data_IF_476253812822
#
_entry.id   IF_476253812822
#
_cell.length_a   1.000
_cell.length_b   1.000
_cell.length_c   1.000
_cell.angle_alpha   90.00
_cell.angle_beta   90.00
_cell.angle_gamma   90.00
#
_symmetry.space_group_name_H-M   'P 1'
#
loop_
_entity.id
_entity.type
_entity.pdbx_description
1 polymer ?
#
# COMPACT_ATOMS: atom_id res chain seq x y z
N UNK A 1 57.98 27.88 9.36
CA UNK A 1 56.94 27.86 10.70
C UNK A 1 56.26 27.56 10.93
N UNK A 2 55.70 25.91 11.01
CA UNK A 2 53.98 26.35 11.57
C UNK A 2 53.11 26.22 10.89
N UNK A 3 52.34 25.91 10.38
CA UNK A 3 50.85 24.78 11.04
C UNK A 3 49.87 25.63 11.39
N UNK A 4 48.51 25.35 10.87
CA UNK A 4 47.49 24.96 11.54
C UNK A 4 46.07 24.60 10.43
N UNK A 5 45.33 23.68 10.37
CA UNK A 5 43.92 23.15 10.59
C UNK A 5 42.81 23.41 10.81
N UNK A 6 41.57 23.05 9.99
CA UNK A 6 40.30 24.03 10.60
C UNK A 6 39.30 23.34 11.41
N UNK A 7 38.28 24.20 11.51
CA UNK A 7 37.21 23.86 12.32
C UNK A 7 35.61 24.18 12.03
N UNK A 8 34.81 22.70 11.85
CA UNK A 8 33.35 23.01 11.89
C UNK A 8 32.88 23.40 12.86
N UNK A 9 31.44 23.23 12.95
CA UNK A 9 30.45 22.93 13.22
C UNK A 9 29.11 23.66 14.40
N UNK A 10 27.65 23.38 14.18
CA UNK A 10 27.05 23.65 15.16
C UNK A 10 26.20 24.58 15.57
N UNK A 11 25.17 24.10 14.56
CA UNK A 11 23.54 24.96 14.90
C UNK A 11 22.77 25.03 13.74
N UNK A 12 22.15 23.73 13.54
CA UNK A 12 20.97 23.35 12.58
C UNK A 12 20.33 21.93 12.48
N UNK A 13 19.98 21.57 13.91
CA UNK A 13 19.21 20.35 14.19
C UNK A 13 17.81 20.26 14.59
N UNK A 14 17.38 21.01 15.76
CA UNK A 14 16.31 21.28 16.26
C UNK A 14 15.47 21.53 16.24
N UNK A 15 15.06 22.53 14.69
CA UNK A 15 14.04 22.83 13.72
C UNK A 15 13.04 21.94 13.19
N UNK A 16 13.49 20.66 12.86
CA UNK A 16 12.79 20.39 11.49
C UNK A 16 12.50 18.66 12.63
N UNK A 17 12.69 18.50 13.84
CA UNK A 17 11.75 17.51 14.40
C UNK A 17 10.41 18.38 15.41
N UNK A 18 10.25 19.48 15.61
CA UNK A 18 9.29 19.88 16.43
C UNK A 18 8.01 20.40 15.09
N UNK A 19 8.14 20.43 14.05
CA UNK A 19 7.15 20.50 13.06
C UNK A 19 6.19 19.30 12.31
N UNK A 20 6.98 18.27 12.57
CA UNK A 20 6.41 17.11 12.34
C UNK A 20 5.59 16.56 13.62
N UNK A 21 5.58 16.59 14.79
CA UNK A 21 5.09 16.68 16.01
C UNK A 21 3.80 17.41 16.60
N UNK A 22 3.81 18.51 15.72
CA UNK A 22 3.35 19.41 15.79
C UNK A 22 1.86 19.49 14.79
N UNK A 23 2.33 19.00 13.56
CA UNK A 23 1.57 18.74 12.40
C UNK A 23 0.63 17.39 12.52
N UNK A 24 1.13 16.27 13.15
CA UNK A 24 0.19 15.32 13.87
C UNK A 24 -0.40 15.71 15.02
N UNK A 25 -0.45 16.26 15.78
CA UNK A 25 -1.23 16.83 17.11
C UNK A 25 -2.66 17.10 17.04
N UNK A 26 -3.01 17.79 15.53
CA UNK A 26 -4.24 17.95 15.75
C UNK A 26 -5.06 17.44 14.80
N UNK A 27 -4.47 16.32 14.17
CA UNK A 27 -6.02 15.78 13.04
C UNK A 27 -5.86 14.40 13.77
N UNK A 28 -7.09 13.85 14.24
CA UNK A 28 -7.47 12.87 14.48
C UNK A 28 -7.38 11.26 13.59
N UNK A 29 -6.65 11.57 12.86
CA UNK A 29 -6.50 10.51 11.84
C UNK A 29 -7.14 9.08 11.86
N UNK A 30 -7.92 8.23 11.77
CA UNK A 30 -8.69 7.16 11.65
C UNK A 30 -7.48 6.36 11.03
N UNK A 31 -6.18 6.69 11.31
CA UNK A 31 -5.32 5.66 10.55
C UNK A 31 -5.51 4.22 11.00
N UNK A 32 -6.02 3.02 10.44
CA UNK A 32 -5.52 1.83 10.96
C UNK A 32 -4.45 1.26 11.77
N UNK A 33 -4.75 1.22 12.86
CA UNK A 33 -3.30 0.91 13.58
C UNK A 33 -2.96 -0.65 13.44
N UNK A 34 -3.92 -1.59 12.64
CA UNK A 34 -3.55 -2.48 11.87
C UNK A 34 -2.76 -2.11 10.53
N UNK A 35 -2.79 -0.99 9.99
CA UNK A 35 -2.09 -0.82 8.57
C UNK A 35 -0.48 -1.08 8.72
N UNK A 36 -0.14 0.07 9.67
CA UNK A 36 1.03 -0.18 10.22
C UNK A 36 1.46 -0.91 11.07
N UNK A 37 0.67 -2.21 11.83
CA UNK A 37 0.94 -3.29 11.98
C UNK A 37 1.03 -4.57 11.02
N UNK A 38 0.64 -4.37 9.88
CA UNK A 38 0.45 -5.32 8.39
C UNK A 38 2.29 -4.87 7.75
N UNK A 39 2.17 -3.05 7.53
CA UNK A 39 3.56 -3.29 7.13
C UNK A 39 4.74 -3.38 7.79
N UNK A 40 4.42 -3.60 9.14
CA UNK A 40 5.43 -3.96 10.28
C UNK A 40 5.74 -5.36 10.02
N UNK A 41 4.57 -5.92 10.22
CA UNK A 41 4.97 -7.56 10.12
C UNK A 41 4.96 -8.15 8.79
N UNK A 42 5.09 -7.12 7.83
CA UNK A 42 5.56 -7.93 6.33
C UNK A 42 6.89 -7.45 6.45
N UNK A 43 7.47 -6.60 7.04
CA UNK A 43 8.78 -6.42 7.27
C UNK A 43 9.52 -7.31 8.46
N UNK A 44 8.76 -7.62 9.11
CA UNK A 44 9.27 -8.87 10.33
C UNK A 44 8.99 -10.44 9.81
N UNK A 45 8.23 -10.46 8.39
CA UNK A 45 8.22 -12.05 8.20
C UNK A 45 9.46 -12.20 6.80
N UNK A 46 9.58 -10.79 6.30
CA UNK A 46 10.94 -11.25 5.86
C UNK A 46 12.15 -12.53 6.36
N UNK A 47 12.94 -13.25 5.82
CA UNK A 47 13.37 -14.26 6.11
C UNK A 47 14.61 -13.24 6.70
N UNK A 48 15.49 -13.32 8.07
CA UNK A 48 16.55 -12.98 8.62
C UNK A 48 17.89 -13.22 7.53
N UNK A 49 18.26 -11.95 7.38
CA UNK A 49 19.92 -12.14 6.37
C UNK A 49 20.95 -12.72 7.51
N UNK A 50 21.93 -13.60 7.19
CA UNK A 50 22.87 -13.61 8.28
C UNK A 50 23.41 -12.76 9.24
N UNK A 51 22.70 -11.63 8.73
CA UNK A 51 23.40 -10.87 10.01
C UNK A 51 22.63 -11.10 11.44
N UNK A 52 22.29 -12.16 12.06
CA UNK A 52 21.48 -11.86 13.45
C UNK A 52 22.65 -12.54 14.56
N UNK A 53 23.03 -11.55 15.25
CA UNK A 53 23.46 -11.78 16.98
C UNK A 53 22.57 -10.27 17.56
N UNK A 54 21.55 -10.39 18.38
CA UNK A 54 21.05 -9.54 19.44
C UNK A 54 19.64 -9.05 18.65
N UNK A 55 18.85 -9.50 19.04
CA UNK A 55 17.52 -8.94 19.56
C UNK A 55 16.86 -9.94 20.63
N UNK A 56 16.38 -9.00 21.77
CA UNK A 56 15.36 -9.15 22.50
C UNK A 56 14.58 -8.00 22.71
N UNK A 57 13.30 -8.65 22.35
CA UNK A 57 11.98 -8.05 21.83
C UNK A 57 11.16 -8.08 23.06
N UNK A 58 10.96 -7.00 23.78
CA UNK A 58 10.76 -6.25 25.18
C UNK A 58 9.05 -6.28 25.05
N UNK A 59 7.75 -6.59 25.70
CA UNK A 59 6.36 -6.34 25.63
C UNK A 59 6.00 -5.24 26.42
N UNK A 60 5.62 -4.58 25.94
CA UNK A 60 4.63 -3.24 26.30
C UNK A 60 3.46 -3.80 25.94
N UNK A 61 2.59 -3.43 26.76
CA UNK A 61 1.05 -3.34 26.93
C UNK A 61 0.74 -2.71 28.39
N UNK A 62 -0.17 -1.55 27.83
CA UNK A 62 -0.68 -0.20 29.40
C UNK A 62 -1.87 -0.41 29.11
N UNK A 63 -2.73 0.03 29.80
CA UNK A 63 -3.98 0.35 29.72
C UNK A 63 -4.01 2.03 29.90
N UNK A 64 -5.16 2.16 29.15
CA UNK A 64 -5.37 3.69 28.79
C UNK A 64 -4.79 4.65 27.81
N UNK A 65 -5.84 4.90 26.57
CA UNK A 65 -6.24 5.96 25.71
C UNK A 65 -4.74 6.45 24.60
N UNK A 66 -4.82 5.55 23.67
CA UNK A 66 -4.57 6.53 22.23
C UNK A 66 -3.63 7.23 21.91
N UNK A 67 -2.33 6.51 22.26
CA UNK A 67 -1.19 7.38 21.31
C UNK A 67 -0.14 6.47 21.45
N UNK A 68 -0.38 5.49 20.26
CA UNK A 68 0.97 4.52 20.03
C UNK A 68 1.56 5.24 18.86
N UNK A 69 2.67 6.42 19.35
CA UNK A 69 4.26 6.15 18.58
C UNK A 69 4.61 4.97 18.54
N UNK A 70 4.48 4.62 17.70
CA UNK A 70 4.70 3.75 16.89
C UNK A 70 6.48 4.14 16.41
N UNK A 71 7.06 4.51 17.19
CA UNK A 71 8.81 4.99 16.80
C UNK A 71 9.16 3.12 16.82
N UNK A 72 9.15 2.60 15.76
CA UNK A 72 10.02 1.89 15.17
C UNK A 72 11.08 2.26 15.39
N UNK A 73 11.69 1.50 16.53
CA UNK A 73 13.02 2.03 17.53
C UNK A 73 14.08 1.25 16.29
N UNK A 74 14.53 2.23 15.25
CA UNK A 74 15.02 2.46 14.22
C UNK A 74 16.72 2.22 14.85
N UNK A 75 16.97 2.28 16.05
CA UNK A 75 18.34 2.20 16.51
C UNK A 75 19.06 1.20 16.24
N UNK A 76 18.72 0.39 15.96
CA UNK A 76 19.37 -1.21 15.22
C UNK A 76 19.76 -1.29 13.90
N UNK A 77 19.33 0.32 13.23
CA UNK A 77 20.00 -0.22 11.68
C UNK A 77 21.70 0.63 11.87
N UNK A 78 22.45 0.74 10.93
CA UNK A 78 23.37 1.41 10.37
C UNK A 78 23.02 2.54 10.25
N UNK A 79 23.71 3.80 11.13
CA UNK A 79 23.91 5.23 10.95
C UNK A 79 23.77 6.20 9.92
N UNK A 80 24.37 5.49 8.42
CA UNK A 80 24.63 5.58 7.42
C UNK A 80 23.08 5.59 6.20
N UNK A 81 22.07 4.81 6.95
CA UNK A 81 20.85 4.20 6.40
C UNK A 81 19.39 5.21 6.77
N UNK A 82 19.60 5.48 8.08
CA UNK A 82 18.77 6.04 8.89
C UNK A 82 18.51 7.48 8.44
N UNK A 83 20.14 8.24 7.44
CA UNK A 83 19.62 9.43 7.07
C UNK A 83 18.77 9.39 5.73
N UNK A 84 18.98 8.13 4.65
CA UNK A 84 18.47 8.01 3.44
C UNK A 84 17.06 8.11 3.56
N UNK A 85 16.91 7.09 4.61
CA UNK A 85 15.13 5.83 4.11
C UNK A 85 14.39 7.65 4.84
N UNK A 86 14.90 8.01 6.18
CA UNK A 86 14.67 9.24 6.81
C UNK A 86 14.18 10.20 6.05
N UNK A 87 15.50 10.67 4.99
CA UNK A 87 15.33 12.02 4.12
C UNK A 87 14.25 11.70 2.67
N UNK A 88 14.37 10.27 2.28
CA UNK A 88 13.69 10.35 1.47
C UNK A 88 11.88 10.70 1.68
N UNK A 89 11.66 9.74 3.41
CA UNK A 89 10.32 10.21 3.39
C UNK A 89 10.33 11.56 3.95
N UNK A 90 10.79 12.46 4.51
CA UNK A 90 11.07 13.75 4.76
C UNK A 90 11.29 14.65 3.58
N UNK A 91 11.85 14.04 2.37
CA UNK A 91 11.98 14.89 1.21
C UNK A 91 10.37 14.83 0.85
N UNK A 92 10.46 13.59 0.34
CA UNK A 92 8.73 13.03 -0.06
C UNK A 92 7.48 14.18 0.82
N UNK A 93 7.97 14.52 2.14
CA UNK A 93 6.65 15.43 2.93
C UNK A 93 7.31 16.67 2.92
N UNK A 94 8.29 16.72 2.86
CA UNK A 94 8.74 18.49 2.71
C UNK A 94 8.63 19.12 1.49
N UNK A 95 8.14 18.45 0.37
CA UNK A 95 7.77 19.08 -1.14
C UNK A 95 6.45 19.02 -1.08
N UNK A 96 5.49 19.15 -0.16
CA UNK A 96 4.28 19.43 0.08
C UNK A 96 4.04 20.92 0.57
N UNK A 97 4.70 21.60 0.37
CA UNK A 97 3.57 23.12 0.74
C UNK A 97 4.26 23.86 -0.85
N UNK A 98 3.12 24.02 -1.39
CA UNK A 98 2.76 25.44 -2.58
C UNK A 98 1.08 25.21 -2.35
N UNK A 99 1.11 26.50 -2.64
CA UNK A 99 -0.66 27.38 -2.65
C UNK A 99 -1.07 27.57 -4.04
N UNK A 100 -2.13 26.76 -4.87
CA UNK A 100 -2.66 28.21 -5.55
C UNK A 100 -2.31 27.66 -7.03
N UNK A 101 -3.20 26.56 -8.07
CA UNK A 101 -3.67 25.64 -9.04
C UNK A 101 -2.02 25.56 -9.69
N UNK A 102 -2.12 23.72 -9.56
CA UNK A 102 -0.64 23.43 -10.22
C UNK A 102 -0.65 23.28 -11.55
N UNK A 103 0.07 23.59 -12.49
CA UNK A 103 0.10 24.01 -13.68
C UNK A 103 0.94 22.36 -14.02
N UNK A 104 0.38 21.85 -15.28
CA UNK A 104 0.77 21.14 -16.16
C UNK A 104 1.62 20.15 -16.56
N UNK A 105 2.92 21.35 -16.26
CA UNK A 105 4.13 21.28 -16.47
C UNK A 105 4.96 20.43 -15.09
N UNK A 106 4.22 20.99 -13.97
CA UNK A 106 4.65 20.75 -12.68
C UNK A 106 4.10 19.03 -12.24
N UNK A 107 3.06 18.62 -12.73
CA UNK A 107 2.39 17.51 -12.85
C UNK A 107 3.05 16.84 -13.81
N UNK A 108 3.23 16.84 -14.91
CA UNK A 108 3.98 16.02 -16.22
C UNK A 108 4.99 16.03 -15.02
N UNK A 109 6.29 16.66 -14.19
CA UNK A 109 7.43 16.32 -13.82
C UNK A 109 7.14 15.56 -12.46
N UNK A 110 6.00 15.86 -11.59
CA UNK A 110 5.75 14.50 -10.69
C UNK A 110 5.72 13.39 -11.06
N UNK A 111 4.94 13.59 -12.10
CA UNK A 111 4.79 11.80 -12.33
C UNK A 111 5.52 11.30 -12.80
N UNK A 112 6.61 12.18 -14.07
CA UNK A 112 8.28 11.94 -14.54
C UNK A 112 8.52 11.24 -13.40
N UNK A 113 9.57 11.89 -12.34
CA UNK A 113 10.08 11.60 -11.01
C UNK A 113 9.34 10.59 -10.62
N UNK A 114 8.24 10.37 -10.05
CA UNK A 114 7.94 9.36 -9.80
C UNK A 114 7.75 7.78 -10.55
N UNK A 115 7.97 8.30 -11.99
CA UNK A 115 7.93 6.47 -12.52
C UNK A 115 9.96 6.26 -12.54
N UNK A 116 10.53 7.62 -12.47
CA UNK A 116 12.34 7.16 -12.38
C UNK A 116 12.42 6.50 -10.58
N UNK A 117 11.41 6.87 -9.51
CA UNK A 117 11.57 6.60 -8.19
C UNK A 117 10.84 5.22 -8.29
N UNK A 118 10.11 4.49 -8.75
CA UNK A 118 9.89 3.15 -8.37
C UNK A 118 10.63 1.87 -9.58
N UNK A 119 11.11 2.90 -10.27
CA UNK A 119 12.28 2.10 -10.98
C UNK A 119 13.43 2.30 -10.31
N UNK A 120 13.84 2.77 -9.95
CA UNK A 120 14.80 2.88 -8.67
C UNK A 120 14.80 1.71 -8.07
N UNK A 121 13.81 1.90 -7.00
CA UNK A 121 13.16 1.20 -5.89
C UNK A 121 13.21 -0.52 -6.49
N UNK A 122 12.88 -0.64 -7.33
CA UNK A 122 12.68 -1.80 -8.20
C UNK A 122 14.09 -2.81 -8.64
N UNK A 123 15.15 -1.72 -8.93
CA UNK A 123 16.45 -2.00 -9.47
C UNK A 123 17.12 -2.18 -8.26
N UNK A 124 17.10 -1.49 -7.03
CA UNK A 124 17.53 -1.41 -5.78
C UNK A 124 17.20 -2.64 -4.71
N UNK A 125 15.51 -3.41 -5.05
CA UNK A 125 15.33 -4.69 -4.63
C UNK A 125 15.67 -5.51 -5.36
N UNK A 126 16.04 -5.43 -6.67
CA UNK A 126 16.67 -6.65 -7.68
C UNK A 126 18.38 -6.66 -7.28
N UNK A 127 19.13 -5.78 -6.45
CA UNK A 127 20.56 -5.48 -6.41
C UNK A 127 19.96 -6.37 -4.95
N UNK A 128 19.30 -6.03 -3.95
CA UNK A 128 19.16 -6.21 -2.50
C UNK A 128 19.20 -7.61 -2.33
N UNK A 129 18.39 -8.43 -3.66
CA UNK A 129 17.70 -9.78 -3.31
C UNK A 129 17.77 -10.45 -4.64
N UNK A 130 19.51 -10.40 -4.82
CA UNK A 130 19.31 -11.43 -6.40
C UNK A 130 19.19 -12.67 -6.38
N UNK A 131 19.07 -13.23 -5.49
CA UNK A 131 18.50 -14.48 -5.51
C UNK A 131 16.86 -14.48 -5.90
N UNK A 132 15.79 -13.51 -5.55
CA UNK A 132 14.71 -13.69 -6.04
C UNK A 132 14.26 -13.22 -7.38
N UNK A 133 12.99 -14.00 -7.80
CA UNK A 133 12.25 -13.56 -8.95
C UNK A 133 12.23 -12.29 -9.17
N UNK A 134 12.06 -12.05 -10.56
CA UNK A 134 11.51 -10.40 -11.27
C UNK A 134 10.31 -9.92 -10.62
N UNK A 135 9.70 -11.40 -10.77
CA UNK A 135 7.91 -10.82 -10.40
C UNK A 135 8.09 -10.69 -8.72
N UNK A 136 9.25 -11.21 -7.72
CA UNK A 136 9.43 -11.27 -6.29
C UNK A 136 9.49 -9.63 -6.30
N UNK A 137 10.78 -8.90 -7.12
CA UNK A 137 10.62 -7.44 -6.80
C UNK A 137 10.15 -6.53 -7.58
N UNK A 138 8.80 -6.84 -8.16
CA UNK A 138 7.96 -5.91 -8.34
C UNK A 138 6.80 -6.10 -7.78
N UNK A 139 6.48 -7.20 -7.12
CA UNK A 139 5.50 -7.38 -6.15
C UNK A 139 5.96 -6.17 -4.90
N UNK A 140 7.26 -6.67 -4.64
CA UNK A 140 7.63 -5.85 -3.20
C UNK A 140 7.28 -4.04 -3.64
N UNK A 141 7.56 -3.98 -5.01
CA UNK A 141 7.55 -2.26 -4.59
C UNK A 141 5.81 -2.05 -4.93
N UNK A 142 5.55 -3.15 -5.27
CA UNK A 142 3.51 -2.54 -5.79
C UNK A 142 3.21 -3.05 -4.33
N UNK A 143 3.90 -3.60 -3.31
CA UNK A 143 3.00 -3.30 -2.03
C UNK A 143 3.52 -2.19 -0.97
N UNK A 144 4.67 -1.65 -1.63
CA UNK A 144 5.30 -0.19 -0.99
C UNK A 144 4.22 0.93 -1.78
N UNK A 145 4.04 0.51 -3.10
CA UNK A 145 3.30 2.10 -3.41
C UNK A 145 1.78 1.59 -3.05
N UNK A 146 1.21 0.28 -2.51
CA UNK A 146 -0.09 0.46 -1.94
C UNK A 146 -0.02 0.88 -0.60
N UNK A 147 0.54 0.61 -0.12
CA UNK A 147 0.79 1.27 1.37
C UNK A 147 0.80 3.15 1.21
N UNK A 148 1.50 3.51 0.38
CA UNK A 148 2.40 4.85 0.13
C UNK A 148 1.06 5.77 -0.41
N UNK A 149 -0.05 4.66 -1.12
CA UNK A 149 -0.94 4.88 -1.66
C UNK A 149 -1.95 5.51 -0.75
N UNK A 150 -2.26 4.44 -0.17
CA UNK A 150 -3.42 4.19 1.31
C UNK A 150 -3.32 5.71 2.33
N UNK A 151 -1.53 5.71 2.89
CA UNK A 151 -1.29 7.28 3.42
C UNK A 151 -1.39 8.50 2.62
N UNK A 152 -1.23 8.18 1.53
CA UNK A 152 -1.36 9.75 0.91
C UNK A 152 -2.88 10.02 0.82
N UNK A 153 -3.81 8.98 0.40
CA UNK A 153 -5.33 8.91 0.12
C UNK A 153 -5.63 10.02 1.52
N UNK A 154 -5.49 9.40 3.04
CA UNK A 154 -5.74 9.27 3.58
C UNK A 154 -5.13 10.81 4.15
N UNK A 155 -4.09 11.50 4.19
CA UNK A 155 -3.66 12.68 4.63
C UNK A 155 -4.48 13.88 3.19
N UNK A 156 -4.30 13.15 2.64
CA UNK A 156 -5.16 14.51 1.32
C UNK A 156 -6.63 14.63 1.93
N UNK A 157 -7.40 13.51 2.35
CA UNK A 157 -8.61 13.87 2.64
C UNK A 157 -8.74 15.36 4.20
N UNK A 158 -9.31 16.07 3.33
CA UNK A 158 -10.09 17.83 4.26
C UNK A 158 -10.63 17.68 5.15
N UNK A 159 -11.44 17.07 4.88
CA UNK A 159 -12.82 16.83 5.94
C UNK A 159 -12.86 15.44 6.31
N UNK A 160 -12.82 14.89 7.65
CA UNK A 160 -13.23 13.26 7.19
C UNK A 160 -14.93 13.09 7.64
N UNK A 161 -15.39 14.32 8.28
CA UNK A 161 -16.65 14.20 8.28
C UNK A 161 -17.84 13.86 7.14
N UNK A 162 -16.92 13.99 5.82
CA UNK A 162 -17.69 13.44 4.59
C UNK A 162 -15.77 13.24 3.88
N UNK A 163 -15.73 12.63 4.03
CA UNK A 163 -14.35 12.04 3.15
C UNK A 163 -14.16 12.41 1.20
N UNK A 164 -15.78 11.98 0.70
CA UNK A 164 -15.96 12.17 -0.17
C UNK A 164 -16.63 13.37 -0.93
N UNK A 165 -16.86 14.40 0.26
CA UNK A 165 -17.13 15.35 -0.15
C UNK A 165 -15.97 16.93 -0.07
N UNK A 166 -16.66 17.84 -1.11
CA UNK A 166 -17.40 18.09 -1.79
C UNK A 166 -17.09 17.16 -3.62
N UNK A 167 -18.44 16.35 -3.81
CA UNK A 167 -18.29 15.85 -5.29
C UNK A 167 -18.10 16.49 -6.35
N UNK A 168 -17.35 16.43 -7.42
CA UNK A 168 -17.13 16.88 -8.73
C UNK A 168 -16.23 18.36 -8.87
N UNK A 169 -15.57 18.47 -7.56
CA UNK A 169 -14.81 19.77 -6.94
C UNK A 169 -13.70 19.56 -7.79
N UNK A 170 -12.93 21.13 -7.80
CA UNK A 170 -11.59 21.17 -7.81
C UNK A 170 -11.10 20.17 -6.64
N UNK A 171 -10.03 19.25 -7.45
CA UNK A 171 -8.91 18.35 -6.52
C UNK A 171 -8.05 19.47 -5.71
N UNK A 172 -7.62 19.34 -4.60
CA UNK A 172 -6.77 20.29 -3.33
C UNK A 172 -5.16 19.71 -3.98
N UNK A 173 -4.23 20.52 -3.94
CA UNK A 173 -2.87 19.90 -4.04
C UNK A 173 -2.47 18.75 -3.47
N UNK A 174 -3.23 18.17 -2.49
CA UNK A 174 -2.33 17.14 -1.30
C UNK A 174 -3.15 15.84 -2.44
N UNK A 175 -4.64 15.82 -2.76
CA UNK A 175 -5.21 14.77 -3.45
C UNK A 175 -4.40 14.49 -5.34
N UNK A 176 -4.09 15.79 -5.76
CA UNK A 176 -3.20 15.89 -6.98
C UNK A 176 -1.95 15.36 -7.02
N UNK A 177 -1.32 15.58 -5.80
CA UNK A 177 -0.07 14.98 -5.48
C UNK A 177 -0.14 13.53 -5.38
N UNK A 178 -1.15 13.20 -4.30
CA UNK A 178 -1.57 11.96 -4.40
C UNK A 178 -1.95 10.70 -5.59
N UNK A 179 -2.31 11.53 -6.23
CA UNK A 179 -2.80 10.80 -7.59
C UNK A 179 -1.73 10.70 -8.67
N UNK A 180 -0.92 11.61 -9.00
CA UNK A 180 0.47 11.74 -9.41
C UNK A 180 1.02 10.60 -9.16
N UNK A 181 1.60 10.30 -8.07
CA UNK A 181 2.56 9.22 -7.20
C UNK A 181 1.74 8.10 -7.47
N UNK A 182 0.15 8.28 -7.64
CA UNK A 182 0.26 6.95 -8.14
C UNK A 182 -0.11 6.61 -9.65
N UNK A 183 -0.37 7.27 -10.03
CA UNK A 183 -0.20 7.40 -11.88
C UNK A 183 1.44 6.63 -11.90
N UNK A 184 2.20 7.59 -12.01
CA UNK A 184 3.56 6.96 -11.90
C UNK A 184 3.89 5.76 -11.84
N UNK A 185 3.28 5.08 -10.49
CA UNK A 185 3.17 3.98 -10.11
C UNK A 185 2.92 2.63 -11.03
N UNK A 186 1.48 3.16 -11.65
CA UNK A 186 0.71 2.60 -12.75
C UNK A 186 1.34 2.76 -14.06
N UNK A 187 2.27 3.18 -14.52
CA UNK A 187 3.04 3.36 -15.76
C UNK A 187 4.45 2.58 -15.37
N UNK A 188 5.32 2.83 -14.16
CA UNK A 188 6.41 1.23 -14.02
C UNK A 188 5.19 0.12 -14.16
N UNK A 189 4.62 0.28 -13.49
CA UNK A 189 4.38 -1.60 -13.26
C UNK A 189 3.30 -2.28 -14.78
N UNK A 190 2.74 -1.47 -14.78
CA UNK A 190 2.45 -1.22 -16.79
C UNK A 190 3.68 -2.03 -17.58
N UNK A 191 4.48 -1.19 -17.71
CA UNK A 191 5.80 -1.33 -18.26
C UNK A 191 6.71 -2.80 -17.49
N UNK A 192 6.84 -2.89 -16.36
CA UNK A 192 7.32 -4.63 -15.65
C UNK A 192 6.78 -5.12 -16.16
N UNK A 193 5.49 -5.30 -15.81
CA UNK A 193 4.21 -6.41 -16.31
C UNK A 193 4.43 -6.85 -18.01
N UNK A 194 4.87 -5.62 -18.67
CA UNK A 194 4.88 -6.29 -20.33
C UNK A 194 6.48 -6.76 -20.29
N UNK A 195 6.90 -6.22 -19.91
CA UNK A 195 8.38 -6.58 -20.13
C UNK A 195 8.74 -8.20 -19.28
N UNK A 196 8.42 -8.37 -18.28
CA UNK A 196 8.42 -9.74 -17.57
C UNK A 196 7.06 -10.87 -18.49
N UNK A 197 6.81 -10.76 -19.71
CA UNK A 197 5.48 -11.33 -20.46
C UNK A 197 4.35 -10.96 -19.39
N UNK A 198 4.43 -10.80 -18.23
CA UNK A 198 2.43 -10.76 -18.08
C UNK A 198 1.47 -9.84 -18.56
N UNK A 199 1.09 -10.44 -19.69
CA UNK A 199 0.22 -9.86 -20.20
C UNK A 199 -1.38 -9.60 -20.41
N UNK A 200 -1.77 -10.68 -19.49
CA UNK A 200 -2.99 -11.19 -19.16
C UNK A 200 -4.09 -9.84 -19.01
N UNK A 201 -5.00 -10.69 -20.15
CA UNK A 201 -5.97 -9.40 -20.56
C UNK A 201 -6.98 -8.51 -19.39
N UNK A 202 -6.70 -9.17 -18.25
CA UNK A 202 -7.72 -8.51 -16.64
C UNK A 202 -6.92 -7.51 -16.37
N UNK A 203 -5.42 -7.71 -16.80
CA UNK A 203 -4.09 -6.91 -15.53
C UNK A 203 -4.03 -5.65 -16.87
N UNK A 204 -4.08 -5.80 -18.14
CA UNK A 204 -3.86 -4.52 -19.03
C UNK A 204 -5.02 -3.60 -19.07
N UNK A 205 -6.31 -4.55 -18.79
CA UNK A 205 -7.51 -3.20 -18.77
C UNK A 205 -7.41 -2.83 -17.18
N UNK A 206 -7.22 -3.07 -16.67
CA UNK A 206 -6.71 -2.64 -15.14
C UNK A 206 -5.88 -1.20 -15.05
N UNK A 207 -5.10 -1.79 -15.82
CA UNK A 207 -3.83 -0.68 -16.08
C UNK A 207 -3.92 0.73 -16.94
N UNK A 208 -4.76 0.06 -18.10
CA UNK A 208 -5.15 1.17 -18.90
C UNK A 208 -6.38 1.97 -18.45
N UNK A 209 -7.87 1.17 -17.55
CA UNK A 209 -8.25 2.23 -16.97
C UNK A 209 -8.07 3.14 -15.90
N UNK A 210 -6.99 2.21 -15.13
CA UNK A 210 -6.45 3.32 -13.96
C UNK A 210 -4.99 4.23 -14.62
N UNK A 211 -4.75 3.92 -15.16
CA UNK A 211 -3.84 4.99 -15.95
C UNK A 211 -4.83 5.85 -16.92
N UNK A 212 -5.47 5.64 -17.59
CA UNK A 212 -6.73 6.77 -18.35
C UNK A 212 -7.20 7.64 -16.97
N UNK A 213 -8.24 7.00 -16.48
CA UNK A 213 -8.68 7.30 -15.14
C UNK A 213 -7.96 8.61 -14.21
N UNK A 214 -7.13 8.32 -14.13
CA UNK A 214 -6.07 8.97 -13.24
C UNK A 214 -5.49 9.89 -13.77
N UNK A 215 -4.84 10.02 -14.98
CA UNK A 215 -4.64 10.84 -16.34
C UNK A 215 -5.76 11.76 -15.99
N UNK A 216 -7.02 11.55 -16.63
CA UNK A 216 -7.75 12.00 -16.77
C UNK A 216 -8.29 13.60 -15.49
N UNK A 217 -8.41 12.89 -14.55
CA UNK A 217 -8.69 13.59 -13.37
C UNK A 217 -7.50 14.47 -12.77
N UNK A 218 -6.26 14.25 -13.04
CA UNK A 218 -5.47 15.28 -13.02
C UNK A 218 -5.01 16.59 -14.27
N UNK A 219 -5.63 15.58 -15.61
CA UNK A 219 -5.90 17.05 -16.65
C UNK A 219 -6.92 18.07 -16.38
N UNK A 220 -8.27 17.07 -15.83
CA UNK A 220 -9.65 17.89 -15.65
C UNK A 220 -9.46 18.61 -14.37
N UNK A 221 -8.61 18.27 -13.37
CA UNK A 221 -8.24 19.16 -11.78
C UNK A 221 -8.90 18.85 -10.80
N UNK A 222 -10.07 18.16 -11.13
CA UNK A 222 -11.58 18.01 -10.99
C UNK A 222 -11.72 16.41 -9.69
N UNK A 223 -12.78 16.10 -9.56
CA UNK A 223 -13.11 14.97 -8.50
C UNK A 223 -12.09 14.40 -7.96
N UNK A 224 -11.20 15.21 -7.54
CA UNK A 224 -10.10 14.40 -6.22
C UNK A 224 -10.60 13.84 -4.98
N UNK A 225 -11.76 14.39 -4.55
CA UNK A 225 -12.26 13.47 -2.99
C UNK A 225 -13.07 12.22 -3.48
N UNK A 226 -13.39 11.98 -4.93
CA UNK A 226 -14.05 10.68 -5.91
C UNK A 226 -13.03 9.89 -5.80
N UNK A 227 -11.88 10.56 -6.01
CA UNK A 227 -10.31 9.73 -6.54
C UNK A 227 -9.43 9.45 -6.09
N UNK A 228 -9.06 9.91 -4.80
CA UNK A 228 -8.17 9.80 -3.24
C UNK A 228 -9.36 8.96 -3.09
N UNK A 229 -10.54 8.59 -2.58
CA UNK A 229 -11.26 7.63 -2.01
C UNK A 229 -11.25 6.35 -3.09
N UNK A 230 -11.27 6.28 -3.85
CA UNK A 230 -10.93 5.17 -4.85
C UNK A 230 -9.72 4.86 -4.89
N UNK A 231 -8.71 5.69 -4.88
CA UNK A 231 -7.64 4.99 -4.42
C UNK A 231 -7.35 3.97 -3.40
N UNK A 232 -8.03 4.90 -2.20
CA UNK A 232 -7.85 4.26 -1.24
C UNK A 232 -8.51 3.13 -1.03
N UNK A 233 -9.95 3.00 -1.56
CA UNK A 233 -10.35 1.91 -1.35
C UNK A 233 -9.82 0.36 -2.31
N UNK A 234 -9.38 1.02 -3.05
CA UNK A 234 -8.70 -0.28 -4.56
C UNK A 234 -7.24 -1.13 -3.60
N UNK A 235 -6.68 0.36 -2.91
CA UNK A 235 -5.50 0.08 -2.64
C UNK A 235 -5.07 -0.62 -1.64
N UNK A 236 -6.12 -0.58 -0.25
CA UNK A 236 -6.20 -1.47 0.67
C UNK A 236 -6.16 -2.64 1.19
N UNK A 237 -6.03 -3.77 -0.16
CA UNK A 237 -6.36 -4.84 -0.14
C UNK A 237 -5.09 -5.41 -0.91
N UNK A 238 -4.29 -4.44 -1.47
CA UNK A 238 -3.09 -4.66 -2.37
C UNK A 238 -2.02 -5.13 -1.35
N UNK A 239 -1.03 -4.43 0.06
CA UNK A 239 -0.46 -5.22 0.62
C UNK A 239 -0.81 -7.14 0.63
N UNK A 240 -1.84 -6.89 1.12
CA UNK A 240 -2.05 -8.30 1.17
C UNK A 240 -2.31 -9.15 -0.06
N UNK A 241 -2.15 -8.76 -1.42
CA UNK A 241 -2.04 -9.24 -2.48
C UNK A 241 -0.95 -9.58 -2.88
N UNK A 242 0.04 -8.56 -2.79
CA UNK A 242 1.28 -8.76 -3.01
C UNK A 242 1.86 -10.06 -1.54
N UNK A 243 1.69 -9.81 -0.53
CA UNK A 243 1.97 -10.62 0.48
C UNK A 243 1.67 -12.13 0.40
N UNK A 244 0.24 -12.43 -0.25
CA UNK A 244 0.03 -13.76 -0.56
C UNK A 244 0.94 -14.54 -1.94
N UNK A 245 1.54 -13.56 -2.49
CA UNK A 245 2.37 -14.57 -3.40
C UNK A 245 3.87 -14.34 -3.76
N UNK A 246 3.78 -13.20 -2.80
CA UNK A 246 5.40 -13.71 -1.86
C UNK A 246 5.83 -14.74 -1.29
N UNK A 247 4.60 -14.67 -0.09
CA UNK A 247 4.79 -16.18 0.66
C UNK A 247 4.90 -17.34 0.03
N UNK A 248 4.23 -17.33 -1.39
CA UNK A 248 4.50 -18.74 -2.50
C UNK A 248 5.99 -19.00 -2.26
N UNK A 249 6.46 -17.94 -2.92
CA UNK A 249 7.97 -18.01 -3.46
C UNK A 249 8.49 -18.09 -2.26
N UNK A 250 8.88 -18.03 -0.89
CA UNK A 250 9.32 -18.45 0.26
C UNK A 250 8.95 -19.65 0.89
N UNK A 251 8.48 -20.40 -0.14
CA UNK A 251 7.91 -22.39 -0.40
C UNK A 251 6.85 -21.83 1.31
N UNK A 252 5.82 -20.93 1.62
CA UNK A 252 5.12 -20.87 2.57
C UNK A 252 3.23 -21.45 1.98
N UNK A 253 3.45 -22.14 0.67
CA UNK A 253 2.46 -22.04 -0.11
C UNK A 253 1.57 -23.31 0.82
N UNK A 254 0.28 -23.08 0.89
CA UNK A 254 -0.92 -24.45 1.36
C UNK A 254 -0.67 -24.13 2.63
N UNK A 255 0.67 -23.57 3.67
CA UNK A 255 0.10 -23.68 4.77
C UNK A 255 -0.98 -22.64 5.40
N UNK A 256 -1.25 -22.75 6.89
CA UNK A 256 -2.38 -21.79 7.57
C UNK A 256 -1.81 -20.34 7.87
N UNK A 257 -0.69 -19.83 7.29
CA UNK A 257 -0.63 -18.56 7.47
C UNK A 257 -0.81 -18.23 5.47
N UNK A 258 -0.43 -18.79 4.92
CA UNK A 258 -0.76 -18.93 3.87
C UNK A 258 -2.49 -18.85 3.01
N UNK A 259 -3.29 -19.45 3.99
CA UNK A 259 -4.67 -19.46 4.23
C UNK A 259 -5.49 -18.07 4.51
N UNK A 260 -4.66 -18.04 5.75
CA UNK A 260 -5.03 -16.48 6.29
C UNK A 260 -4.70 -15.46 5.56
N UNK A 261 -3.58 -15.18 5.03
CA UNK A 261 -3.45 -14.22 4.33
C UNK A 261 -4.27 -14.11 3.28
N UNK A 262 -4.70 -15.19 2.22
CA UNK A 262 -6.10 -15.37 1.49
C UNK A 262 -6.69 -15.37 1.78
N UNK A 263 -7.83 -15.11 3.27
CA UNK A 263 -8.89 -15.06 3.89
C UNK A 263 -8.96 -13.79 3.84
N UNK A 264 -8.02 -12.84 4.70
CA UNK A 264 -7.33 -11.21 5.20
C UNK A 264 -7.89 -10.26 3.67
N UNK A 265 -6.78 -10.91 2.52
CA UNK A 265 -7.40 -10.27 1.38
C UNK A 265 -8.27 -10.42 1.15
N UNK A 266 -9.07 -11.51 0.56
CA UNK A 266 -10.70 -11.65 0.05
C UNK A 266 -11.53 -10.89 1.01
N UNK A 267 -11.56 -10.73 2.51
CA UNK A 267 -12.09 -10.19 3.31
C UNK A 267 -12.18 -8.34 2.87
N UNK A 268 -10.84 -7.87 3.40
CA UNK A 268 -10.47 -6.91 2.91
C UNK A 268 -11.09 -6.33 1.31
N UNK A 269 -11.01 -7.25 0.18
CA UNK A 269 -11.27 -6.53 -1.01
C UNK A 269 -12.68 -6.85 -1.08
N UNK A 270 -12.98 -7.69 -0.69
CA UNK A 270 -14.57 -7.79 -0.49
C UNK A 270 -15.64 -6.37 0.12
N UNK A 271 -15.25 -5.99 1.54
CA UNK A 271 -15.66 -4.97 2.15
C UNK A 271 -15.29 -3.45 1.22
N UNK A 272 -13.87 -3.27 1.26
CA UNK A 272 -13.77 -2.13 0.27
C UNK A 272 -14.18 -2.34 -1.07
N UNK A 273 -14.03 -3.08 -2.35
CA UNK A 273 -14.42 -2.95 -3.54
C UNK A 273 -15.75 -3.30 -3.89
N UNK A 274 -16.44 -4.25 -3.20
CA UNK A 274 -17.38 -4.35 -3.69
C UNK A 274 -18.69 -4.17 -2.26
N UNK A 275 -18.22 -3.45 -1.11
CA UNK A 275 -19.23 -2.56 -0.16
C UNK A 275 -18.83 -1.11 -0.78
N UNK A 276 -17.99 -0.21 -0.13
CA UNK A 276 -17.71 0.96 -0.59
C UNK A 276 -17.64 1.15 -2.24
N UNK A 277 -16.76 0.61 -3.01
CA UNK A 277 -16.67 0.58 -4.49
C UNK A 277 -18.16 0.83 -5.26
N UNK A 278 -19.39 0.22 -5.06
CA UNK A 278 -20.41 0.62 -5.55
C UNK A 278 -20.82 1.92 -5.47
N UNK A 279 -21.19 1.77 -4.49
CA UNK A 279 -21.51 3.16 -3.92
C UNK A 279 -20.59 4.62 -4.34
N UNK A 280 -18.96 4.49 -4.38
CA UNK A 280 -18.25 5.73 -4.72
C UNK A 280 -18.45 5.92 -6.22
N UNK A 281 -18.48 4.61 -7.26
CA UNK A 281 -19.09 4.41 -8.53
C UNK A 281 -20.37 5.36 -8.85
N UNK A 282 -21.21 4.92 -7.78
CA UNK A 282 -22.65 5.52 -8.01
C UNK A 282 -22.32 7.42 -7.75
N UNK A 283 -21.77 7.36 -6.75
CA UNK A 283 -21.44 8.90 -6.42
C UNK A 283 -21.11 9.70 -7.35
N UNK A 284 -19.78 9.00 -8.00
CA UNK A 284 -18.98 9.52 -8.96
C UNK A 284 -19.67 9.65 -10.56
N UNK A 285 -20.54 8.91 -10.91
CA UNK A 285 -21.23 8.74 -11.81
C UNK A 285 -22.45 9.95 -11.83
N UNK A 286 -23.04 9.92 -10.78
CA UNK A 286 -24.15 10.65 -10.60
C UNK A 286 -24.18 12.41 -10.99
N UNK A 287 -22.88 12.62 -10.02
CA UNK A 287 -22.19 13.57 -10.27
C UNK A 287 -22.13 14.31 -11.76
N UNK A 288 -21.71 15.89 -11.21
CA UNK A 288 -21.18 16.65 -12.48
C UNK A 288 -20.40 16.46 -13.01
N UNK A 289 -19.59 15.42 -13.16
CA UNK A 289 -18.10 14.76 -13.87
C UNK A 289 -18.26 14.47 -15.05
N UNK A 290 -16.88 14.95 -15.58
CA UNK A 290 -16.49 14.39 -16.78
C UNK A 290 -16.96 13.20 -17.65
N UNK A 291 -17.39 12.82 -19.03
CA UNK A 291 -17.80 11.41 -19.09
C UNK A 291 -16.78 10.65 -19.11
N UNK A 292 -15.39 11.06 -19.30
CA UNK A 292 -14.42 10.20 -19.32
C UNK A 292 -13.96 9.50 -18.00
N UNK A 293 -14.34 10.36 -16.71
CA UNK A 293 -14.31 9.94 -15.43
C UNK A 293 -15.39 9.15 -15.16
N UNK A 294 -16.62 9.30 -15.46
CA UNK A 294 -17.41 8.25 -15.37
C UNK A 294 -17.37 6.94 -16.05
N UNK A 295 -16.72 7.06 -16.86
CA UNK A 295 -16.58 5.61 -18.34
C UNK A 295 -15.27 4.80 -17.44
N UNK A 296 -14.62 5.74 -16.70
CA UNK A 296 -13.10 4.96 -16.18
C UNK A 296 -13.63 4.28 -14.39
N UNK A 297 -14.51 5.24 -13.59
CA UNK A 297 -14.94 4.76 -12.59
C UNK A 297 -15.69 3.66 -12.77
N UNK A 298 -16.64 3.57 -13.38
CA UNK A 298 -17.27 2.57 -14.11
C UNK A 298 -16.52 1.26 -14.49
N UNK A 299 -16.06 1.33 -15.21
CA UNK A 299 -14.46 0.24 -16.12
C UNK A 299 -14.01 -0.33 -14.59
N UNK A 300 -13.22 0.38 -13.68
CA UNK A 300 -12.21 -0.28 -12.64
C UNK A 300 -13.41 -1.06 -11.54
N UNK A 301 -14.50 -0.44 -11.37
CA UNK A 301 -15.65 -1.23 -10.49
C UNK A 301 -15.65 -2.46 -11.25
N UNK A 302 -16.11 -2.50 -12.56
CA UNK A 302 -16.30 -3.91 -13.60
C UNK A 302 -15.56 -4.79 -13.14
N UNK A 303 -13.84 -4.14 -12.86
CA UNK A 303 -12.56 -5.09 -13.60
C UNK A 303 -12.78 -5.85 -11.67
N UNK A 304 -12.70 -4.79 -10.82
CA UNK A 304 -13.10 -5.10 -9.58
C UNK A 304 -14.04 -6.09 -9.11
N UNK A 305 -15.42 -6.36 -9.65
CA UNK A 305 -16.40 -7.26 -9.85
C UNK A 305 -15.93 -8.62 -10.36
N UNK A 306 -14.69 -8.75 -11.27
CA UNK A 306 -14.88 -9.49 -12.00
C UNK A 306 -13.46 -10.36 -11.44
N UNK A 307 -12.50 -9.56 -10.91
CA UNK A 307 -11.37 -10.43 -9.54
C UNK A 307 -12.57 -10.91 -8.19
N UNK A 308 -13.35 -10.13 -8.22
CA UNK A 308 -14.19 -10.55 -6.97
C UNK A 308 -14.57 -12.05 -7.13
N UNK A 309 -15.32 -12.40 -8.40
CA UNK A 309 -15.65 -13.32 -8.69
C UNK A 309 -14.69 -14.59 -8.97
N UNK A 310 -13.46 -14.26 -9.27
CA UNK A 310 -12.07 -15.18 -9.21
C UNK A 310 -11.82 -15.52 -7.51
N UNK A 311 -11.85 -14.40 -6.73
CA UNK A 311 -11.39 -14.72 -5.25
C UNK A 311 -12.55 -15.47 -4.99
N UNK A 312 -13.57 -15.80 -5.20
CA UNK A 312 -14.80 -16.63 -4.29
C UNK A 312 -14.36 -17.99 -4.92
N UNK A 313 -14.30 -18.15 -6.14
CA UNK A 313 -13.72 -19.26 -6.67
C UNK A 313 -12.76 -20.18 -6.20
N UNK A 314 -11.75 -19.19 -5.69
CA UNK A 314 -10.20 -19.89 -5.01
C UNK A 314 -10.45 -20.10 -3.45
N UNK A 315 -11.16 -18.74 -2.96
CA UNK A 315 -11.72 -19.66 -1.41
C UNK A 315 -12.58 -21.09 -1.33
N UNK A 316 -13.56 -20.80 -2.17
CA UNK A 316 -14.54 -21.78 -2.49
C UNK A 316 -13.49 -23.10 -2.67
N UNK A 317 -12.88 -23.49 -3.36
CA UNK A 317 -11.70 -24.34 -3.76
C UNK A 317 -10.82 -24.94 -2.36
N UNK A 318 -10.32 -24.14 -1.77
CA UNK A 318 -9.12 -23.96 -0.67
C UNK A 318 -9.76 -24.70 0.44
N UNK A 319 -10.85 -23.70 1.18
CA UNK A 319 -11.79 -24.92 2.20
C UNK A 319 -12.49 -26.21 1.18
N UNK A 320 -12.24 -26.50 0.50
CA UNK A 320 -12.99 -27.61 -0.21
C UNK A 320 -11.78 -29.06 -0.13
N UNK A 321 -10.56 -28.20 -0.63
CA UNK A 321 -9.56 -29.04 -0.15
C UNK A 321 -9.24 -29.27 1.16
N UNK A 322 -9.39 -28.14 2.04
CA UNK A 322 -9.29 -28.41 3.43
C UNK A 322 -9.81 -29.26 4.28
N UNK A 323 -11.13 -29.35 4.11
CA UNK A 323 -12.17 -30.63 4.49
C UNK A 323 -11.77 -31.75 3.77
N UNK A 324 -11.39 -32.11 2.90
CA UNK A 324 -11.22 -33.22 2.61
C UNK A 324 -9.38 -33.65 3.21
N UNK A 325 -8.74 -32.96 3.90
CA UNK A 325 -7.71 -33.42 4.18
C UNK A 325 -7.93 -33.64 5.94
N UNK A 326 -9.02 -33.69 6.59
CA UNK A 326 -9.44 -33.68 7.97
C UNK A 326 -9.49 -35.41 7.57
N UNK A 327 -9.15 -36.06 8.54
CA UNK A 327 -9.24 -37.85 8.50
C UNK A 327 -10.89 -37.86 9.01
N UNK A 328 -11.56 -38.96 8.75
CA UNK A 328 -12.99 -39.23 9.36
C UNK A 328 -12.67 -39.28 10.98
N UNK A 329 -13.82 -38.90 11.73
CA UNK A 329 -13.67 -39.42 13.30
C UNK A 329 -13.78 -40.51 13.61
N UNK A 330 -12.63 -40.93 14.16
CA UNK A 330 -12.04 -42.15 14.63
C UNK A 330 -13.36 -42.78 15.74
N UNK A 331 -13.82 -44.07 14.83
CA UNK A 331 -15.06 -44.83 15.43
C UNK A 331 -14.33 -45.08 16.82
N UNK A 332 -15.21 -44.41 17.47
CA UNK A 332 -15.13 -45.22 18.85
C UNK A 332 -15.16 -46.25 19.27
N UNK A 333 -13.79 -46.41 19.59
CA UNK A 333 -13.85 -48.52 19.89
C UNK A 333 -14.99 -49.25 20.82
N UNK A 334 -15.58 -49.93 19.87
CA UNK A 334 -16.63 -50.54 20.77
C UNK A 334 -16.34 -52.00 21.20
N UNK A 335 -16.39 -51.19 22.60
CA UNK A 335 -16.06 -51.60 23.79
C UNK A 335 -15.57 -53.90 24.15
N UNK A 336 -14.66 -54.25 24.52
CA UNK A 336 -14.36 -55.30 24.94
C UNK A 336 -14.76 -55.35 26.42
N UNK A 337 -16.10 -55.93 26.63
CA UNK A 337 -15.90 -56.17 28.25
C UNK A 337 -16.92 -56.86 28.15
N UNK A 338 -17.32 -58.44 28.52
CA UNK A 338 -16.71 -59.09 29.73
C UNK A 338 -16.97 -61.27 29.52
N UNK A 339 -16.04 -61.35 29.57
CA UNK A 339 -16.49 -63.04 29.53
C UNK A 339 -16.63 -63.23 30.91
N UNK A 340 -17.91 -64.13 31.45
CA UNK A 340 -18.18 -64.98 32.21
C UNK A 340 -18.18 -66.23 31.55
#
# INVERSE_FOLDING_TARGET
MLSARPGHSLYNSALSTLSVTRWLRGRSCPCPSSLLLLAAAFLRSLPPSPLRSGYKLARLVGPNHCSTSLLLDLSSLPSSDHRRVRGFIVAAAAAMEESGVVSGGTLASWVASGVVLWSTAFVLLRALFPKRSYDFCNRAVSAMHAVTAVCLACLSVDDWSCPVCPLAAASSPSQMKALAVTLSYMVYDAACCHLNGDVRLDNTVHHLVSIVGIGAGLAYQRCGTEMVASQFITEISSPLLHLREILKEFGVRDTDLNLLVDVLFALTFSVARMGFGPYLTYATVTADNPILIKAMATGLQLVSAYWFLRILRMVRYKLGKNKKKKPPPSAAPAGKLATD
#
